data_IF_738734219244
#
_entry.id   IF_738734219244
#
_cell.length_a   1.000
_cell.length_b   1.000
_cell.length_c   1.000
_cell.angle_alpha   90.00
_cell.angle_beta   90.00
_cell.angle_gamma   90.00
#
_symmetry.space_group_name_H-M   'P 1'
#
loop_
_entity.id
_entity.type
_entity.pdbx_description
1 polymer ?
#
# COMPACT_ATOMS: atom_id res chain seq x y z
N UNK A 1 2.43 -23.88 1.05
CA UNK A 1 1.08 -22.92 -0.24
C UNK A 1 1.24 -21.37 0.58
N UNK A 2 1.38 -20.25 0.22
CA UNK A 2 1.47 -19.20 0.42
C UNK A 2 0.42 -18.85 1.17
N UNK A 3 0.47 -18.24 2.23
CA UNK A 3 -1.82 -18.22 3.07
C UNK A 3 -2.26 -17.11 2.18
N UNK A 4 -2.98 -16.84 2.68
CA UNK A 4 -3.94 -15.35 1.86
C UNK A 4 -3.50 -14.09 1.67
N UNK A 5 -2.78 -13.98 3.03
CA UNK A 5 -1.81 -12.96 3.06
C UNK A 5 -0.87 -12.90 1.57
N UNK A 6 -0.56 -13.93 1.07
CA UNK A 6 0.78 -13.96 -0.18
C UNK A 6 2.05 -14.33 0.91
N UNK A 7 1.55 -14.20 1.86
CA UNK A 7 3.34 -14.66 2.92
C UNK A 7 3.22 -16.22 3.30
N UNK A 8 4.50 -17.18 2.76
CA UNK A 8 5.13 -18.14 3.31
C UNK A 8 5.54 -17.90 4.72
N UNK A 9 5.27 -18.00 6.02
CA UNK A 9 5.86 -17.96 7.16
C UNK A 9 6.89 -18.80 7.52
N UNK A 10 7.50 -19.94 6.42
CA UNK A 10 8.33 -20.47 6.55
C UNK A 10 9.48 -20.21 6.46
N UNK A 11 9.26 -19.26 5.04
CA UNK A 11 10.27 -19.08 4.14
C UNK A 11 10.05 -17.09 4.12
N UNK A 12 11.34 -16.75 4.68
CA UNK A 12 11.95 -15.05 4.77
C UNK A 12 11.76 -14.42 3.18
N UNK A 13 11.20 -14.98 2.15
CA UNK A 13 10.84 -14.62 1.27
C UNK A 13 9.41 -14.27 0.56
N UNK A 14 9.28 -12.88 0.56
CA UNK A 14 7.55 -12.47 0.00
C UNK A 14 7.65 -13.06 -1.41
N UNK A 15 6.24 -13.71 -1.28
CA UNK A 15 5.78 -13.93 -2.75
C UNK A 15 6.43 -13.21 -3.61
N UNK A 16 6.30 -13.62 -4.66
CA UNK A 16 6.48 -12.25 -5.60
C UNK A 16 5.28 -11.60 -6.03
N UNK A 17 5.30 -9.94 -6.21
CA UNK A 17 4.34 -9.45 -6.26
C UNK A 17 3.22 -9.23 -4.73
N UNK A 18 3.43 -9.53 -3.67
CA UNK A 18 2.45 -9.57 -2.55
C UNK A 18 2.56 -7.80 -2.01
N UNK A 19 3.72 -7.15 -2.38
CA UNK A 19 3.54 -5.68 -1.65
C UNK A 19 2.98 -4.80 -3.01
N UNK A 20 2.81 -5.48 -4.25
CA UNK A 20 1.98 -4.74 -5.27
C UNK A 20 0.74 -5.06 -4.99
N UNK A 21 0.64 -6.40 -4.80
CA UNK A 21 -0.86 -6.59 -4.35
C UNK A 21 -1.51 -5.65 -3.02
N UNK A 22 -0.97 -5.42 -2.42
CA UNK A 22 -1.10 -4.17 -1.08
C UNK A 22 -1.04 -2.98 -1.56
N UNK A 23 -0.15 -2.71 -2.26
CA UNK A 23 -0.09 -1.37 -3.47
C UNK A 23 -1.42 -0.72 -4.11
N UNK A 24 -1.63 -2.25 -4.73
CA UNK A 24 -3.24 -2.31 -5.56
C UNK A 24 -4.42 -2.03 -4.58
N UNK A 25 -4.31 -3.00 -3.52
CA UNK A 25 -5.51 -2.01 -2.35
C UNK A 25 -5.50 -1.42 -1.45
N UNK A 26 -4.31 -0.89 -1.26
CA UNK A 26 -3.99 0.83 -0.97
C UNK A 26 -4.99 1.80 -2.33
N UNK A 27 -4.67 1.56 -3.09
CA UNK A 27 -5.13 2.77 -4.52
C UNK A 27 -6.81 2.20 -4.83
N UNK A 28 -7.00 1.39 -4.75
CA UNK A 28 -8.87 0.75 -4.61
C UNK A 28 -9.47 1.52 -3.54
N UNK A 29 -8.55 1.54 -2.09
CA UNK A 29 -9.17 1.77 -1.27
C UNK A 29 -9.48 3.58 -1.27
N UNK A 30 -8.49 4.59 -1.74
CA UNK A 30 -8.19 6.28 -2.37
C UNK A 30 -9.39 5.96 -2.86
N UNK A 31 -9.70 5.65 -3.95
CA UNK A 31 -10.88 5.60 -4.96
C UNK A 31 -12.31 5.74 -4.21
N UNK A 32 -12.66 4.49 -3.01
CA UNK A 32 -13.60 4.83 -2.61
C UNK A 32 -13.85 5.88 -1.23
N UNK A 33 -12.25 6.67 -0.99
CA UNK A 33 -12.29 7.57 0.09
C UNK A 33 -12.50 8.72 -0.57
N UNK A 34 -11.84 9.06 -2.07
CA UNK A 34 -12.24 10.30 -2.69
C UNK A 34 -13.93 9.99 -3.31
N UNK A 35 -14.34 9.06 -3.20
CA UNK A 35 -15.71 9.23 -3.71
C UNK A 35 -16.95 9.58 -2.38
N UNK A 36 -16.16 8.99 -1.07
CA UNK A 36 -16.81 9.27 0.26
C UNK A 36 -16.69 11.19 0.18
N UNK A 37 -15.47 11.89 -0.15
CA UNK A 37 -15.11 13.14 0.19
C UNK A 37 -16.06 13.54 -0.94
N UNK A 38 -16.16 13.57 -1.79
CA UNK A 38 -17.42 13.94 -2.94
C UNK A 38 -18.72 13.90 -2.93
N UNK A 39 -19.04 13.29 -2.20
CA UNK A 39 -20.18 12.97 -1.33
C UNK A 39 -20.62 14.08 -0.50
N UNK A 40 -19.46 13.95 0.70
CA UNK A 40 -19.74 14.64 1.88
C UNK A 40 -19.55 16.15 1.29
N UNK A 41 -18.57 17.13 0.50
CA UNK A 41 -18.74 17.69 0.17
C UNK A 41 -19.88 18.56 -0.56
N UNK A 42 -20.71 17.80 -1.25
CA UNK A 42 -22.17 17.55 -1.88
C UNK A 42 -23.05 17.73 -0.76
N UNK A 43 -22.66 17.50 0.27
CA UNK A 43 -23.94 17.79 1.55
C UNK A 43 -24.17 18.73 1.88
N UNK A 44 -25.66 19.22 1.67
CA UNK A 44 -26.42 20.08 1.85
C UNK A 44 -27.33 19.17 2.81
N UNK A 45 -27.47 20.15 4.23
CA UNK A 45 -28.22 20.35 5.33
C UNK A 45 -29.27 20.99 5.78
N UNK A 46 -30.30 20.83 5.28
CA UNK A 46 -31.87 22.20 5.79
C UNK A 46 -32.69 21.35 6.43
N UNK A 47 -32.59 22.29 7.99
CA UNK A 47 -33.47 21.26 8.73
C UNK A 47 -34.85 21.72 9.07
N UNK A 48 -35.33 22.54 7.91
CA UNK A 48 -36.99 22.70 7.51
C UNK A 48 -37.11 23.65 8.45
N UNK A 49 -36.27 24.30 8.96
CA UNK A 49 -36.86 25.79 10.04
C UNK A 49 -36.50 27.30 9.08
N UNK A 50 -36.69 26.90 8.03
CA UNK A 50 -36.54 28.32 7.02
C UNK A 50 -35.27 29.57 7.79
N UNK A 51 -36.13 30.51 7.33
CA UNK A 51 -34.97 31.89 7.61
C UNK A 51 -35.22 32.14 9.15
N UNK A 52 -35.04 31.48 9.68
CA UNK A 52 -35.22 31.92 11.06
C UNK A 52 -33.75 31.97 11.80
N UNK A 53 -33.90 33.01 12.65
CA UNK A 53 -31.94 32.98 13.30
C UNK A 53 -31.33 31.24 14.44
N UNK A 54 -32.31 30.28 14.50
CA UNK A 54 -32.18 29.18 15.20
C UNK A 54 -31.69 28.04 13.87
N UNK A 55 -32.34 28.01 12.88
CA UNK A 55 -32.51 27.31 11.48
C UNK A 55 -31.09 27.56 10.86
N UNK A 56 -31.02 28.75 10.61
CA UNK A 56 -29.77 29.38 10.07
C UNK A 56 -28.55 28.80 10.99
N UNK A 57 -28.33 28.68 12.15
CA UNK A 57 -27.41 28.52 13.19
C UNK A 57 -27.31 26.88 12.82
N UNK A 58 -28.75 26.38 13.26
CA UNK A 58 -28.20 24.81 13.52
C UNK A 58 -27.65 24.01 11.70
N UNK A 59 -28.40 24.53 11.09
CA UNK A 59 -27.70 24.80 9.33
C UNK A 59 -26.61 24.88 9.25
N UNK A 60 -26.21 25.84 9.83
CA UNK A 60 -24.39 26.41 9.97
C UNK A 60 -23.29 25.29 10.61
N UNK A 61 -23.98 24.99 12.04
CA UNK A 61 -23.17 23.78 12.85
C UNK A 61 -23.33 22.64 12.10
N UNK A 62 -24.42 22.13 11.43
CA UNK A 62 -23.99 21.29 10.55
C UNK A 62 -23.00 20.97 9.85
N UNK A 63 -23.62 22.20 8.78
CA UNK A 63 -22.32 22.47 7.73
C UNK A 63 -21.08 22.40 8.36
N UNK A 64 -20.51 22.99 9.57
CA UNK A 64 -19.14 23.40 9.81
C UNK A 64 -18.44 21.58 10.39
N UNK A 65 -19.88 21.12 10.89
CA UNK A 65 -19.60 19.33 11.10
C UNK A 65 -18.70 18.83 10.48
N UNK A 66 -19.77 18.50 8.73
CA UNK A 66 -19.33 17.20 7.70
C UNK A 66 -18.25 18.62 7.20
N UNK A 67 -18.13 19.81 6.51
CA UNK A 67 -17.24 20.15 5.74
C UNK A 67 -16.56 21.25 6.32
N UNK A 68 -16.60 21.36 7.85
CA UNK A 68 -15.46 22.84 8.05
C UNK A 68 -14.00 22.37 7.90
N UNK A 69 -13.17 22.97 8.32
CA UNK A 69 -11.80 22.87 7.92
C UNK A 69 -10.78 22.08 8.94
N UNK A 70 -11.68 22.00 10.32
CA UNK A 70 -10.61 21.33 11.76
C UNK A 70 -11.92 20.36 11.94
N UNK A 71 -11.59 19.63 12.22
CA UNK A 71 -12.30 18.13 13.09
C UNK A 71 -13.77 17.88 12.24
N UNK A 72 -13.88 18.29 11.53
CA UNK A 72 -15.23 17.46 10.63
C UNK A 72 -14.76 16.08 9.75
N UNK A 73 -15.71 15.98 9.50
CA UNK A 73 -15.89 14.84 8.14
C UNK A 73 -14.73 14.52 7.39
N UNK A 74 -14.93 15.77 6.72
CA UNK A 74 -14.14 15.96 5.22
C UNK A 74 -13.07 16.21 5.73
N UNK A 75 -12.54 16.60 6.92
CA UNK A 75 -10.98 16.55 7.24
C UNK A 75 -10.41 15.64 7.74
N UNK A 76 -11.11 14.84 8.07
CA UNK A 76 -10.81 13.15 8.50
C UNK A 76 -10.73 12.35 7.37
N UNK A 77 -11.45 12.43 6.73
CA UNK A 77 -11.25 11.97 5.08
C UNK A 77 -10.30 12.27 4.60
N UNK A 78 -10.21 13.36 4.78
CA UNK A 78 -8.51 14.21 3.75
C UNK A 78 -7.89 13.42 4.28
N UNK A 79 -7.46 13.38 5.75
CA UNK A 79 -6.13 12.65 6.60
C UNK A 79 -5.93 11.33 6.32
N UNK A 80 -7.24 10.68 5.94
CA UNK A 80 -6.99 9.30 5.52
C UNK A 80 -7.19 8.88 4.13
N UNK A 81 -6.75 9.69 3.59
CA UNK A 81 -6.33 9.70 1.72
C UNK A 81 -4.88 9.97 2.02
N UNK A 82 -4.84 10.70 2.72
CA UNK A 82 -3.10 11.14 2.82
C UNK A 82 -1.98 9.68 3.33
N UNK A 83 -3.20 9.43 4.46
CA UNK A 83 -2.33 8.43 5.01
C UNK A 83 -2.31 7.15 3.76
N UNK A 84 -3.30 6.63 3.07
CA UNK A 84 -3.57 5.35 2.36
C UNK A 84 -2.45 5.66 1.22
N UNK A 85 -2.40 7.24 0.75
CA UNK A 85 -1.54 7.44 -0.30
C UNK A 85 -0.44 7.42 0.47
N UNK A 86 0.24 7.64 0.90
CA UNK A 86 1.33 7.27 1.97
C UNK A 86 1.77 5.94 1.75
N UNK A 87 1.29 5.21 2.65
CA UNK A 87 1.10 3.59 2.23
C UNK A 87 1.52 2.92 1.49
N UNK A 88 0.60 3.30 0.17
CA UNK A 88 0.56 2.55 -1.17
C UNK A 88 1.92 2.88 -1.74
N UNK A 89 2.48 3.88 -1.46
CA UNK A 89 3.75 4.29 -1.95
C UNK A 89 4.98 3.65 -1.49
N UNK A 90 4.56 3.86 0.14
CA UNK A 90 5.76 2.26 0.77
C UNK A 90 4.97 1.18 0.41
N UNK A 91 4.36 0.57 -0.25
CA UNK A 91 4.43 -0.75 -0.72
C UNK A 91 4.87 -1.25 -1.81
N UNK A 92 4.89 0.47 -2.73
CA UNK A 92 5.42 0.11 -3.94
C UNK A 92 7.16 0.34 -3.99
N UNK A 93 7.34 1.11 -2.81
CA UNK A 93 9.20 1.33 -2.83
C UNK A 93 9.84 -0.18 -2.42
N UNK A 94 8.72 -0.55 -1.49
CA UNK A 94 9.07 -1.86 -0.89
C UNK A 94 9.65 -2.60 -1.97
N UNK A 95 7.88 -3.15 -2.72
CA UNK A 95 8.46 -4.29 -3.75
C UNK A 95 9.41 -3.51 -4.75
N UNK A 96 9.65 -2.76 -5.21
CA UNK A 96 11.10 -2.42 -5.95
C UNK A 96 12.72 -2.60 -5.32
N UNK A 97 12.33 -2.57 -4.25
CA UNK A 97 13.89 -2.80 -3.49
C UNK A 97 13.91 -4.39 -3.33
N UNK A 98 12.87 -5.27 -3.15
CA UNK A 98 12.75 -6.51 -2.79
C UNK A 98 12.91 -7.16 -4.61
N UNK A 99 12.81 -6.82 -5.05
CA UNK A 99 12.66 -7.11 -6.62
C UNK A 99 14.30 -6.57 -7.57
N UNK A 100 14.75 -5.55 -6.81
CA UNK A 100 16.30 -4.86 -7.06
C UNK A 100 17.45 -5.91 -6.34
N UNK A 101 16.83 -6.32 -5.74
CA UNK A 101 17.62 -7.30 -4.24
C UNK A 101 17.60 -9.06 -4.98
N UNK A 102 16.48 -8.83 -5.31
CA UNK A 102 16.39 -10.33 -6.30
C UNK A 102 17.09 -10.46 -7.24
N UNK A 103 17.21 -9.52 -8.08
CA UNK A 103 17.98 -9.33 -9.48
C UNK A 103 19.28 -9.21 -8.52
N UNK A 104 19.83 -7.82 -8.04
CA UNK A 104 21.41 -8.52 -7.78
C UNK A 104 21.83 -9.97 -7.33
N UNK A 105 20.90 -10.82 -6.23
CA UNK A 105 21.70 -11.82 -5.97
C UNK A 105 21.51 -12.95 -7.13
N UNK A 106 20.31 -12.93 -8.06
CA UNK A 106 20.61 -14.02 -9.10
C UNK A 106 21.52 -13.33 -9.82
N UNK A 107 22.14 -12.03 -9.79
CA UNK A 107 23.83 -11.90 -10.70
C UNK A 107 24.50 -12.27 -9.38
N UNK A 108 24.28 -12.27 -8.74
CA UNK A 108 26.40 -12.36 -7.47
C UNK A 108 26.37 -14.04 -7.47
N UNK A 109 25.28 -14.47 -7.48
CA UNK A 109 25.39 -15.95 -7.23
C UNK A 109 25.39 -16.25 -9.16
N UNK A 110 27.24 -16.14 -9.27
CA UNK A 110 27.61 -16.93 -10.58
C UNK A 110 26.36 -18.32 -10.66
N UNK A 111 25.56 -18.64 -11.14
CA UNK A 111 25.01 -20.09 -11.74
C UNK A 111 26.45 -21.06 -11.37
N UNK A 112 26.44 -21.68 -10.31
CA UNK A 112 27.95 -22.49 -10.79
C UNK A 112 27.75 -23.63 -11.95
N UNK A 113 28.72 -22.99 -12.70
CA UNK A 113 29.00 -23.74 -13.76
C UNK A 113 29.03 -25.62 -13.67
N UNK A 114 28.64 -26.21 -14.21
CA UNK A 114 28.85 -28.16 -14.06
C UNK A 114 30.04 -28.40 -13.96
N UNK A 115 31.13 -27.33 -14.31
CA UNK A 115 32.38 -27.97 -14.02
C UNK A 115 32.67 -27.66 -12.76
N UNK A 116 32.15 -26.68 -11.93
CA UNK A 116 31.96 -26.39 -10.49
C UNK A 116 31.43 -27.19 -9.58
N UNK A 117 30.56 -28.48 -10.01
CA UNK A 117 29.66 -28.75 -9.32
C UNK A 117 30.41 -30.60 -8.82
N UNK A 118 30.14 -30.91 -7.76
CA UNK A 118 30.78 -32.40 -8.05
C UNK A 118 29.34 -33.12 -7.89
N UNK A 119 29.72 -34.39 -8.14
CA UNK A 119 28.47 -35.85 -8.36
C UNK A 119 27.43 -35.26 -7.66
N UNK A 120 27.65 -35.05 -6.23
CA UNK A 120 26.00 -34.25 -5.42
C UNK A 120 25.45 -33.35 -5.39
N UNK A 121 25.73 -32.44 -6.41
CA UNK A 121 25.16 -31.27 -6.57
C UNK A 121 25.78 -30.13 -5.53
N UNK A 122 26.80 -30.07 -4.91
CA UNK A 122 27.96 -29.21 -4.30
C UNK A 122 28.84 -28.78 -4.79
N UNK A 123 29.38 -26.90 -4.80
CA UNK A 123 29.93 -26.10 -5.21
C UNK A 123 31.26 -26.94 -4.49
N UNK A 124 32.39 -27.31 -5.78
CA UNK A 124 33.92 -27.82 -5.36
C UNK A 124 34.67 -26.41 -4.87
N UNK A 125 35.20 -26.11 -3.86
CA UNK A 125 36.09 -25.40 -3.18
C UNK A 125 38.06 -26.06 -2.72
N UNK A 126 38.60 -25.88 -3.43
CA UNK A 126 39.16 -24.25 -4.09
C UNK A 126 38.90 -24.88 -5.97
N UNK A 127 38.58 -24.54 -6.60
CA UNK A 127 38.58 -25.15 -7.98
C UNK A 127 39.20 -25.56 -8.49
N UNK A 128 39.00 -26.80 -9.41
CA UNK A 128 40.07 -28.22 -9.53
C UNK A 128 41.11 -27.11 -10.96
N UNK A 129 42.43 -26.99 -10.16
CA UNK A 129 43.38 -27.15 -11.22
C UNK A 129 43.46 -27.71 -12.32
N UNK A 130 43.15 -27.22 -13.65
CA UNK A 130 43.15 -27.24 -14.99
C UNK A 130 44.79 -27.57 -15.56
N UNK A 131 45.32 -28.72 -15.84
CA UNK A 131 46.67 -29.10 -16.37
C UNK A 131 46.81 -28.70 -17.34
#
# INVERSE_FOLDING_TARGET
MPGESGLDMNELHLAPGAAMKVSQEFSAAVDKLEALRRDTKAFVAELGMGACAEGTSWNNALTDLVAGESASVLSVINAHIDTVNTWAEWAKVAQNEYDNTEHRNSESFQQLRGDTIDSNGLGVYPPPTTS
#
